data_IF_284527889420
#
_entry.id   IF_284527889420
#
_cell.length_a   1.000
_cell.length_b   1.000
_cell.length_c   1.000
_cell.angle_alpha   90.00
_cell.angle_beta   90.00
_cell.angle_gamma   90.00
#
_symmetry.space_group_name_H-M   'P 1'
#
loop_
_entity.id
_entity.type
_entity.pdbx_description
1 polymer ?
#
# COMPACT_ATOMS: atom_id res chain seq x y z
N UNK A 1 1.14 10.68 -11.17
CA UNK A 1 0.24 9.43 -12.09
C UNK A 1 0.84 10.13 -13.52
N UNK A 2 1.07 9.17 -14.30
CA UNK A 2 1.27 9.73 -15.52
C UNK A 2 1.20 8.28 -16.30
N UNK A 3 0.55 8.78 -17.94
CA UNK A 3 0.43 7.51 -18.80
C UNK A 3 1.37 7.81 -20.18
N UNK A 4 1.74 6.89 -20.41
CA UNK A 4 3.13 6.44 -21.11
C UNK A 4 2.94 5.67 -22.47
N UNK A 5 2.19 6.20 -23.73
CA UNK A 5 2.11 5.44 -24.27
C UNK A 5 3.71 4.97 -25.59
N UNK A 6 3.64 3.43 -25.34
CA UNK A 6 4.61 2.75 -25.84
C UNK A 6 4.51 2.21 -27.27
N UNK A 7 5.36 2.13 -28.10
CA UNK A 7 5.31 1.78 -29.52
C UNK A 7 4.58 0.59 -29.34
N UNK A 8 4.48 -0.63 -27.87
CA UNK A 8 4.09 -2.34 -28.42
C UNK A 8 2.87 -1.88 -27.11
N UNK A 9 3.03 -1.14 -25.89
CA UNK A 9 2.12 -1.05 -24.79
C UNK A 9 1.31 0.22 -24.38
N UNK A 10 0.68 0.46 -23.33
CA UNK A 10 0.46 1.77 -22.87
C UNK A 10 0.86 1.21 -21.48
N UNK A 11 1.78 2.26 -20.74
CA UNK A 11 2.29 2.38 -19.46
C UNK A 11 1.78 3.53 -18.43
N UNK A 12 1.08 3.06 -17.47
CA UNK A 12 0.28 3.70 -16.38
C UNK A 12 1.75 4.27 -15.31
N UNK A 13 2.52 4.90 -15.17
CA UNK A 13 3.14 5.21 -14.02
C UNK A 13 3.03 5.51 -13.01
N UNK A 14 3.12 5.40 -11.85
CA UNK A 14 2.64 5.73 -10.39
C UNK A 14 3.64 6.58 -9.47
N UNK A 15 3.78 7.62 -9.63
CA UNK A 15 5.23 8.08 -8.72
C UNK A 15 4.57 7.90 -7.55
N UNK A 16 5.49 7.79 -6.82
CA UNK A 16 5.37 7.29 -4.74
C UNK A 16 6.09 8.10 -3.97
N UNK A 17 5.97 8.76 -2.87
CA UNK A 17 6.49 9.18 -2.18
C UNK A 17 8.19 8.71 -1.83
N UNK A 18 8.96 9.11 -1.79
CA UNK A 18 10.17 8.57 -1.54
C UNK A 18 10.55 8.63 -0.11
N UNK A 19 9.90 9.73 0.83
CA UNK A 19 10.07 9.62 2.23
C UNK A 19 9.41 8.83 3.18
N UNK A 20 10.52 8.17 4.47
CA UNK A 20 10.00 7.00 5.23
C UNK A 20 8.38 7.60 5.71
N UNK A 21 8.22 9.17 6.13
CA UNK A 21 7.12 9.41 6.63
C UNK A 21 6.04 9.15 5.57
N UNK A 22 5.44 9.27 4.31
CA UNK A 22 4.83 8.25 3.64
C UNK A 22 5.01 7.03 3.09
N UNK A 23 5.78 6.17 3.62
CA UNK A 23 5.92 4.75 3.82
C UNK A 23 4.41 3.59 3.81
N UNK A 24 3.46 4.16 4.29
CA UNK A 24 2.03 3.97 4.40
C UNK A 24 1.39 3.51 3.06
N UNK A 25 1.40 5.49 2.73
CA UNK A 25 0.65 5.21 1.44
C UNK A 25 1.20 4.80 0.18
N UNK A 26 2.93 4.46 0.31
CA UNK A 26 3.61 4.14 -0.91
C UNK A 26 3.03 1.95 -0.76
N UNK A 27 2.99 1.44 0.48
CA UNK A 27 2.21 0.33 0.76
C UNK A 27 1.44 -0.37 0.56
N UNK A 28 0.26 0.96 0.32
CA UNK A 28 -1.10 0.59 -0.73
C UNK A 28 -0.60 0.55 -2.10
N UNK A 29 -0.32 1.61 -2.15
CA UNK A 29 0.24 1.52 -4.07
C UNK A 29 0.82 0.43 -3.83
N UNK A 30 1.98 -0.34 -3.44
CA UNK A 30 2.13 -1.48 -4.21
C UNK A 30 1.55 -2.57 -4.48
N UNK A 31 0.23 -2.72 -4.04
CA UNK A 31 -0.43 -3.37 -4.36
C UNK A 31 -1.65 -3.68 -5.27
N UNK A 32 -0.90 -2.37 -6.37
CA UNK A 32 -1.77 -2.28 -7.41
C UNK A 32 -0.73 -2.34 -8.44
N UNK A 33 0.53 -2.49 -8.25
CA UNK A 33 0.87 -2.45 -9.21
C UNK A 33 1.81 -3.85 -9.93
N UNK A 34 1.88 -3.79 -10.99
CA UNK A 34 2.14 -4.80 -12.12
C UNK A 34 3.86 -5.34 -11.89
N UNK A 35 4.60 -4.32 -11.51
CA UNK A 35 6.40 -3.61 -11.93
C UNK A 35 6.62 -2.46 -10.91
N UNK A 36 7.21 -2.89 -10.73
CA UNK A 36 8.33 -1.27 -9.39
C UNK A 36 9.76 -1.34 -10.18
N UNK A 37 9.80 0.07 -10.01
CA UNK A 37 10.50 0.76 -10.77
C UNK A 37 11.96 0.80 -8.85
N UNK A 38 12.42 0.33 -8.59
CA UNK A 38 13.65 1.17 -7.32
C UNK A 38 14.48 2.05 -7.57
N UNK A 39 14.58 3.03 -7.22
CA UNK A 39 15.41 3.95 -8.17
C UNK A 39 16.37 4.41 -5.97
N UNK A 40 17.86 3.90 -6.67
CA UNK A 40 18.64 3.98 -5.82
C UNK A 40 19.93 5.20 -6.05
N UNK A 41 20.02 5.44 -5.06
CA UNK A 41 20.99 6.78 -5.45
C UNK A 41 22.53 6.40 -5.49
N UNK A 42 22.97 6.65 -6.24
CA UNK A 42 24.32 5.89 -6.30
C UNK A 42 25.58 6.54 -5.51
N UNK A 43 25.49 7.62 -4.87
CA UNK A 43 26.52 8.33 -3.74
C UNK A 43 26.42 7.55 -2.46
N UNK A 44 25.39 7.26 -2.15
CA UNK A 44 24.24 6.11 -0.72
C UNK A 44 24.45 5.42 -0.77
N UNK A 45 24.17 4.35 -2.37
CA UNK A 45 24.01 2.84 -2.45
C UNK A 45 22.38 2.40 -1.40
N UNK A 46 22.55 1.69 -0.94
CA UNK A 46 21.83 0.56 -0.51
C UNK A 46 21.35 1.17 0.86
N UNK A 47 20.76 1.87 1.12
CA UNK A 47 19.92 2.54 2.65
C UNK A 47 18.69 1.12 3.16
N UNK A 48 18.69 1.49 4.97
CA UNK A 48 18.00 0.72 5.69
C UNK A 48 16.86 0.89 4.89
N UNK A 49 16.16 2.59 4.14
CA UNK A 49 14.98 2.37 3.80
C UNK A 49 14.74 1.80 2.37
N UNK A 50 15.76 1.77 1.28
CA UNK A 50 15.89 0.83 0.44
C UNK A 50 16.16 -0.54 0.63
N UNK A 51 16.62 -1.10 1.64
CA UNK A 51 16.10 -2.05 2.33
C UNK A 51 14.60 -2.63 3.11
N UNK A 52 13.95 -1.59 3.28
CA UNK A 52 12.56 -1.79 3.67
C UNK A 52 11.88 -2.08 2.30
N UNK A 53 11.81 -0.90 1.68
CA UNK A 53 11.01 -1.15 0.74
C UNK A 53 11.46 -2.38 -0.46
N UNK A 54 12.65 -2.99 -0.18
CA UNK A 54 12.69 -4.37 -1.03
C UNK A 54 11.81 -5.34 -0.33
N UNK A 55 12.25 -5.38 0.97
CA UNK A 55 11.77 -6.13 1.45
C UNK A 55 9.57 -6.36 1.33
N UNK A 56 9.15 -5.33 1.32
CA UNK A 56 7.69 -4.65 0.70
C UNK A 56 7.77 -5.79 -0.57
N UNK A 57 8.33 -5.11 -1.62
CA UNK A 57 8.55 -5.94 -2.64
C UNK A 57 8.52 -7.03 -2.55
N UNK A 58 9.17 -7.32 -1.85
CA UNK A 58 9.31 -9.22 -1.45
C UNK A 58 8.22 -9.79 -1.48
N UNK A 59 7.57 -9.40 -0.38
CA UNK A 59 6.58 -9.42 0.23
C UNK A 59 5.03 -9.70 -0.48
N UNK A 60 4.91 -8.75 -1.15
CA UNK A 60 3.55 -8.38 -2.60
C UNK A 60 4.38 -9.27 -3.55
N UNK A 61 5.09 -9.78 -3.54
CA UNK A 61 5.57 -10.73 -4.76
C UNK A 61 5.99 -9.74 -6.01
N UNK A 62 6.62 -8.28 -6.46
CA UNK A 62 6.44 -6.98 -7.50
C UNK A 62 7.56 -7.75 -8.18
N UNK A 63 7.39 -7.80 -9.42
CA UNK A 63 8.48 -7.69 -10.05
C UNK A 63 9.27 -6.29 -9.89
N UNK A 64 10.71 -6.28 -9.94
CA UNK A 64 11.33 -5.15 -9.52
C UNK A 64 12.44 -4.71 -10.72
N UNK A 65 12.72 -3.77 -11.07
CA UNK A 65 13.36 -3.05 -11.95
C UNK A 65 14.62 -2.16 -11.00
N UNK A 66 15.68 -2.22 -10.90
CA UNK A 66 16.57 -1.47 -10.43
C UNK A 66 17.33 -0.08 -11.11
N UNK A 67 17.55 0.94 -10.88
CA UNK A 67 17.67 2.30 -11.15
C UNK A 67 19.07 3.09 -10.32
N UNK A 68 20.07 2.61 -10.44
CA UNK A 68 21.28 3.58 -9.61
C UNK A 68 21.01 5.35 -10.27
N UNK A 69 20.48 5.98 -9.94
CA UNK A 69 20.79 7.35 -10.38
C UNK A 69 21.81 8.09 -9.87
N UNK A 70 22.35 8.88 -10.59
CA UNK A 70 23.45 9.98 -10.24
C UNK A 70 24.30 9.46 -10.26
N UNK A 71 24.92 8.71 -11.09
CA UNK A 71 26.02 7.51 -11.46
C UNK A 71 27.06 9.27 -11.93
N UNK A 72 26.70 10.35 -12.63
CA UNK A 72 27.63 11.96 -12.32
C UNK A 72 28.09 12.31 -11.65
N UNK A 73 27.94 11.99 -10.38
CA UNK A 73 28.34 12.54 -8.98
C UNK A 73 30.12 11.91 -8.95
N UNK A 74 30.75 12.74 -8.48
CA UNK A 74 32.57 12.70 -8.16
C UNK A 74 32.39 10.99 -6.72
N UNK A 75 32.97 10.05 -7.11
CA UNK A 75 32.79 8.48 -6.01
C UNK A 75 31.64 7.51 -5.93
N UNK A 76 31.45 8.01 -7.31
CA UNK A 76 30.39 6.97 -7.22
C UNK A 76 30.83 5.62 -8.07
N UNK A 77 31.15 4.39 -7.76
CA UNK A 77 31.67 3.52 -8.46
C UNK A 77 30.55 2.26 -8.89
N UNK A 78 30.49 2.00 -9.81
CA UNK A 78 29.75 1.04 -10.81
C UNK A 78 29.91 -0.32 -10.28
N UNK A 79 30.91 -1.10 -10.44
CA UNK A 79 31.60 -2.33 -9.68
C UNK A 79 30.65 -2.35 -8.33
N UNK A 80 31.45 -1.57 -7.11
CA UNK A 80 31.01 -1.44 -5.87
C UNK A 80 29.87 -1.33 -5.79
N UNK A 81 29.16 -0.49 -6.31
CA UNK A 81 27.41 -0.32 -6.60
C UNK A 81 26.67 -1.83 -6.76
N UNK A 82 27.19 -2.65 -7.64
CA UNK A 82 26.80 -3.55 -8.11
C UNK A 82 26.54 -4.82 -6.92
N UNK A 83 28.04 -4.62 -6.51
CA UNK A 83 28.18 -5.55 -5.64
C UNK A 83 27.63 -5.01 -4.10
N UNK A 84 27.18 -4.53 -4.06
CA UNK A 84 26.59 -3.75 -2.90
C UNK A 84 24.78 -3.90 -3.25
N UNK A 85 24.55 -3.76 -4.45
CA UNK A 85 23.14 -4.35 -4.83
C UNK A 85 23.01 -6.22 -4.19
N UNK A 86 24.54 -6.66 -4.74
CA UNK A 86 23.81 -8.73 -4.33
C UNK A 86 23.89 -8.50 -3.52
N UNK A 87 24.88 -7.91 -2.42
CA UNK A 87 24.96 -8.33 -1.03
C UNK A 87 23.71 -7.84 -0.22
N UNK A 88 23.11 -7.12 -0.30
CA UNK A 88 22.03 -6.03 0.51
C UNK A 88 20.58 -6.10 0.24
N UNK A 89 20.39 -6.51 -1.38
CA UNK A 89 18.85 -6.88 -1.86
C UNK A 89 19.23 -8.58 -2.17
N UNK A 90 19.36 -8.99 -3.36
CA UNK A 90 19.68 -9.97 -4.08
C UNK A 90 20.59 -10.42 -4.54
N UNK A 91 21.54 -11.56 -4.78
CA UNK A 91 22.72 -12.43 -5.47
C UNK A 91 22.19 -12.17 -7.31
N UNK A 92 21.15 -12.44 -7.76
CA UNK A 92 21.02 -12.14 -8.72
C UNK A 92 20.23 -10.82 -9.71
N UNK A 93 20.99 -9.81 -8.62
CA UNK A 93 21.15 -8.56 -9.61
C UNK A 93 22.25 -8.40 -10.44
N UNK A 94 21.60 -7.84 -11.93
CA UNK A 94 22.48 -8.35 -13.12
C UNK A 94 22.21 -6.88 -14.08
N UNK A 95 23.79 -6.53 -14.13
CA UNK A 95 23.76 -5.54 -15.08
C UNK A 95 23.24 -5.23 -16.50
N UNK A 96 22.04 -4.79 -16.70
CA UNK A 96 21.52 -4.56 -17.94
C UNK A 96 21.85 -3.18 -18.76
N UNK A 97 22.65 -2.27 -18.18
CA UNK A 97 23.21 -1.11 -18.76
C UNK A 97 24.19 -1.18 -19.63
N UNK A 98 25.31 -2.54 -18.87
CA UNK A 98 26.47 -2.04 -20.26
C UNK A 98 25.95 -3.26 -20.88
N UNK A 99 25.76 -3.20 -22.34
CA UNK A 99 25.28 -3.41 -23.41
C UNK A 99 26.24 -3.44 -24.26
N UNK A 100 26.84 -4.21 -25.34
CA UNK A 100 27.80 -4.26 -26.49
C UNK A 100 27.09 -3.28 -27.89
N UNK A 101 27.72 -1.92 -28.23
CA UNK A 101 27.35 -1.39 -28.97
C UNK A 101 27.77 -2.20 -30.13
N UNK A 102 26.54 -2.40 -30.61
CA UNK A 102 26.07 -2.97 -31.97
C UNK A 102 26.26 -1.69 -32.95
N UNK A 103 26.85 -2.02 -34.30
CA UNK A 103 26.80 -1.33 -35.35
C UNK A 103 25.33 -0.84 -35.71
N UNK A 104 24.33 -1.46 -35.10
CA UNK A 104 23.21 -1.33 -35.48
C UNK A 104 21.80 -0.42 -34.32
N UNK A 105 22.91 -0.22 -33.55
CA UNK A 105 22.28 0.76 -32.42
C UNK A 105 21.23 -0.39 -31.23
N UNK A 106 20.88 -2.27 -31.62
CA UNK A 106 20.35 -2.76 -31.11
C UNK A 106 21.07 -3.05 -29.68
N UNK A 107 20.68 -3.00 -28.53
CA UNK A 107 21.03 -3.41 -27.44
C UNK A 107 20.81 -4.82 -27.07
N UNK A 108 22.41 -4.92 -27.12
CA UNK A 108 21.90 -6.62 -27.04
C UNK A 108 22.92 -7.13 -25.42
N UNK A 109 22.31 -7.85 -24.86
CA UNK A 109 23.38 -8.77 -23.51
C UNK A 109 24.56 -9.25 -23.92
N UNK A 110 25.53 -9.30 -23.08
CA UNK A 110 26.71 -9.66 -23.53
C UNK A 110 26.78 -11.09 -23.03
N UNK A 111 27.60 -12.10 -23.23
CA UNK A 111 27.77 -13.33 -22.75
C UNK A 111 27.76 -13.53 -21.59
N UNK A 112 28.40 -12.70 -21.12
CA UNK A 112 28.69 -12.57 -19.39
C UNK A 112 27.63 -12.82 -18.86
N UNK A 113 26.72 -11.52 -19.08
CA UNK A 113 25.24 -11.15 -18.47
C UNK A 113 24.13 -12.36 -18.78
N UNK A 114 24.46 -12.91 -20.22
CA UNK A 114 23.62 -14.35 -20.81
C UNK A 114 24.15 -15.14 -19.82
N UNK A 115 25.14 -15.47 -19.80
CA UNK A 115 25.53 -16.65 -18.43
C UNK A 115 25.59 -16.54 -17.29
N UNK A 116 25.04 -15.26 -16.65
CA UNK A 116 24.91 -14.87 -15.34
C UNK A 116 23.59 -15.13 -15.49
N UNK A 117 22.65 -14.48 -16.15
CA UNK A 117 20.96 -14.63 -16.49
C UNK A 117 20.49 -16.63 -16.38
N UNK A 118 21.61 -17.64 -17.14
CA UNK A 118 21.22 -18.25 -17.48
C UNK A 118 21.77 -19.38 -16.21
N UNK A 119 22.46 -18.73 -15.19
CA UNK A 119 22.49 -19.88 -14.22
C UNK A 119 21.84 -19.59 -13.17
N UNK A 120 20.26 -18.79 -13.53
CA UNK A 120 19.36 -18.93 -12.40
C UNK A 120 18.37 -19.96 -12.21
N UNK A 121 18.31 -20.39 -13.85
CA UNK A 121 17.67 -21.64 -13.80
C UNK A 121 17.79 -22.69 -14.82
N UNK A 122 17.69 -23.83 -14.02
CA UNK A 122 18.10 -25.34 -15.16
C UNK A 122 17.81 -25.14 -16.24
N UNK A 123 16.49 -25.25 -16.71
CA UNK A 123 16.10 -25.06 -18.09
C UNK A 123 16.73 -24.40 -18.91
N UNK A 124 17.04 -23.31 -18.40
CA UNK A 124 17.50 -21.84 -19.39
C UNK A 124 19.17 -22.42 -19.16
N UNK A 125 19.53 -22.38 -18.04
CA UNK A 125 21.09 -23.64 -18.30
C UNK A 125 21.31 -24.64 -19.40
N UNK A 126 20.75 -25.08 -19.41
CA UNK A 126 21.05 -26.46 -20.28
C UNK A 126 20.64 -26.01 -22.03
N UNK A 127 19.51 -24.69 -22.27
CA UNK A 127 19.73 -24.50 -23.02
C UNK A 127 20.37 -23.41 -23.57
N UNK A 128 21.10 -22.65 -22.78
CA UNK A 128 22.04 -22.10 -23.21
C UNK A 128 23.29 -22.52 -23.38
N UNK A 129 24.00 -23.43 -23.08
CA UNK A 129 25.08 -24.19 -22.89
C UNK A 129 25.26 -25.25 -24.43
N UNK A 130 23.48 -25.12 -24.95
CA UNK A 130 23.42 -25.69 -26.16
C UNK A 130 23.71 -24.98 -27.14
N UNK A 131 23.11 -23.64 -27.37
CA UNK A 131 22.45 -22.61 -28.40
C UNK A 131 23.54 -21.50 -28.38
N UNK A 132 24.26 -20.89 -26.78
CA UNK A 132 24.74 -20.13 -26.33
C UNK A 132 23.39 -19.03 -26.56
N UNK A 133 22.25 -19.09 -26.48
CA UNK A 133 20.96 -17.88 -26.65
C UNK A 133 19.85 -18.18 -25.36
N UNK A 134 19.66 -16.79 -25.01
CA UNK A 134 19.01 -16.83 -23.81
C UNK A 134 17.75 -15.69 -24.38
N UNK A 135 16.08 -16.81 -24.31
CA UNK A 135 15.45 -16.00 -25.14
C UNK A 135 15.11 -14.11 -24.03
N UNK A 136 14.67 -13.66 -25.01
CA UNK A 136 14.32 -12.28 -23.84
C UNK A 136 12.82 -12.86 -23.30
N UNK A 137 12.10 -13.47 -24.05
CA UNK A 137 10.69 -14.39 -23.33
C UNK A 137 11.26 -14.81 -22.33
N UNK A 138 12.16 -15.41 -21.76
CA UNK A 138 12.78 -16.40 -20.57
C UNK A 138 13.48 -15.58 -19.52
N UNK A 139 13.99 -14.53 -20.05
CA UNK A 139 14.57 -13.42 -18.61
C UNK A 139 12.80 -12.42 -18.65
N UNK A 140 11.91 -11.83 -19.15
CA UNK A 140 10.87 -11.32 -18.68
C UNK A 140 9.99 -12.60 -17.68
N UNK A 141 10.21 -13.54 -17.85
CA UNK A 141 9.84 -15.18 -17.27
C UNK A 141 10.59 -14.73 -15.38
N UNK A 142 11.89 -14.96 -16.09
CA UNK A 142 12.65 -15.21 -14.85
C UNK A 142 12.33 -13.20 -13.99
N UNK A 143 12.36 -12.34 -14.74
CA UNK A 143 11.56 -10.68 -14.05
C UNK A 143 10.73 -10.92 -13.17
N UNK A 144 9.49 -11.47 -14.15
CA UNK A 144 8.24 -11.54 -13.59
C UNK A 144 8.32 -12.64 -11.91
N UNK A 145 8.91 -13.67 -12.21
CA UNK A 145 8.96 -14.49 -10.98
C UNK A 145 9.82 -14.25 -9.73
N UNK A 146 10.80 -13.42 -9.97
CA UNK A 146 11.46 -12.35 -9.04
C UNK A 146 12.71 -13.43 -8.68
N UNK A 147 13.11 -13.71 -10.20
CA UNK A 147 14.54 -14.43 -10.35
C UNK A 147 15.90 -13.72 -10.63
N UNK A 148 15.28 -13.16 -11.45
CA UNK A 148 16.65 -11.92 -11.52
C UNK A 148 16.05 -10.54 -11.57
N UNK A 149 17.07 -9.23 -11.20
CA UNK A 149 16.70 -7.91 -10.87
C UNK A 149 17.58 -7.57 -11.84
N UNK A 150 16.99 -6.87 -13.26
CA UNK A 150 17.78 -5.84 -13.45
C UNK A 150 18.24 -4.64 -13.45
N UNK A 151 19.47 -4.27 -13.17
CA UNK A 151 19.88 -2.78 -12.69
C UNK A 151 20.38 -2.28 -14.05
N UNK A 152 20.28 -1.20 -13.33
CA UNK A 152 20.77 -0.05 -14.86
C UNK A 152 21.02 1.19 -14.08
N UNK A 153 22.64 1.22 -14.71
CA UNK A 153 22.57 2.84 -13.60
C UNK A 153 23.17 4.10 -14.65
N UNK A 154 22.95 5.64 -13.92
CA UNK A 154 22.65 6.47 -15.20
C UNK A 154 22.66 7.58 -13.88
N UNK A 155 22.46 9.01 -14.96
CA UNK A 155 22.03 10.30 -14.62
C UNK A 155 20.37 10.51 -14.37
N UNK A 156 20.12 10.50 -14.26
CA UNK A 156 18.56 10.92 -14.87
C UNK A 156 18.29 12.61 -14.84
N UNK A 157 19.22 13.53 -14.33
CA UNK A 157 19.50 14.84 -14.75
C UNK A 157 20.24 14.79 -15.77
N UNK A 158 21.23 14.17 -16.13
CA UNK A 158 22.10 14.38 -17.54
C UNK A 158 21.50 13.05 -18.38
N UNK A 159 19.92 12.73 -18.39
CA UNK A 159 19.26 11.84 -19.40
C UNK A 159 20.11 10.66 -19.83
N UNK A 160 21.40 10.26 -18.85
CA UNK A 160 22.83 9.24 -19.32
C UNK A 160 21.67 7.97 -18.95
N UNK A 161 21.50 6.75 -19.37
CA UNK A 161 21.28 5.54 -19.14
C UNK A 161 19.64 5.76 -18.85
N UNK A 162 19.08 6.64 -19.25
CA UNK A 162 17.80 6.86 -19.00
C UNK A 162 17.22 6.16 -20.05
N UNK A 163 17.49 6.24 -21.17
CA UNK A 163 16.76 5.53 -22.73
C UNK A 163 16.96 3.68 -22.99
N UNK A 164 18.54 3.26 -22.06
CA UNK A 164 18.54 1.91 -22.42
C UNK A 164 17.98 1.26 -21.31
N UNK A 165 17.72 2.19 -20.12
CA UNK A 165 16.37 1.94 -19.10
C UNK A 165 15.38 1.30 -19.79
N UNK A 166 14.27 2.48 -20.30
CA UNK A 166 13.08 1.68 -21.00
C UNK A 166 13.41 1.18 -21.73
N UNK A 167 14.33 1.12 -22.86
CA UNK A 167 14.23 0.23 -23.75
C UNK A 167 14.47 -1.90 -23.20
N UNK A 168 15.11 -1.52 -22.04
CA UNK A 168 15.07 -2.41 -21.46
C UNK A 168 13.86 -2.90 -20.68
N UNK A 169 13.01 -1.99 -20.03
CA UNK A 169 11.15 -1.83 -19.51
C UNK A 169 10.69 -2.44 -20.41
N UNK A 170 10.54 -1.70 -21.76
CA UNK A 170 9.78 -2.08 -23.04
C UNK A 170 9.99 -3.68 -23.02
N UNK A 171 11.01 -3.90 -23.07
CA UNK A 171 11.66 -5.42 -24.15
C UNK A 171 11.28 -6.51 -22.61
N UNK A 172 11.50 -6.33 -21.58
CA UNK A 172 11.32 -7.41 -20.35
C UNK A 172 10.42 -7.73 -19.80
N UNK A 173 9.56 -6.52 -20.22
CA UNK A 173 7.85 -6.90 -19.14
C UNK A 173 6.94 -7.12 -20.32
N UNK A 174 6.16 -8.05 -19.62
CA UNK A 174 4.47 -8.81 -20.23
C UNK A 174 3.96 -8.11 -19.44
N UNK A 175 2.69 -8.26 -20.22
CA UNK A 175 1.32 -7.44 -19.50
C UNK A 175 0.79 -8.64 -19.40
N UNK A 176 0.35 -8.59 -18.21
CA UNK A 176 -0.19 -9.66 -16.77
C UNK A 176 -1.67 -10.40 -17.67
N UNK A 177 -2.07 -11.69 -17.51
CA UNK A 177 -3.08 -12.28 -18.22
C UNK A 177 -4.00 -11.91 -17.01
N UNK A 178 -5.22 -11.20 -17.73
CA UNK A 178 -5.82 -10.67 -16.85
C UNK A 178 -7.66 -11.13 -16.68
N UNK A 179 -7.95 -11.51 -15.47
CA UNK A 179 -9.46 -11.91 -15.74
C UNK A 179 -10.94 -11.40 -16.87
N UNK A 180 -11.46 -12.10 -17.03
CA UNK A 180 -12.68 -11.37 -18.32
C UNK A 180 -14.05 -10.60 -17.11
N UNK A 181 -13.78 -11.38 -15.74
CA UNK A 181 -14.68 -11.17 -15.04
C UNK A 181 -14.50 -9.32 -14.24
N UNK A 182 -15.31 -8.74 -13.79
CA UNK A 182 -14.80 -7.36 -13.47
C UNK A 182 -14.36 -7.56 -12.03
N UNK A 183 -13.18 -6.94 -12.34
CA UNK A 183 -12.57 -6.88 -10.26
C UNK A 183 -11.88 -5.61 -10.79
N UNK A 184 -11.96 -4.93 -9.54
CA UNK A 184 -11.07 -4.00 -9.19
C UNK A 184 -10.44 -3.59 -7.82
N UNK A 185 -9.18 -3.24 -7.58
CA UNK A 185 -8.33 -2.40 -6.36
C UNK A 185 -8.44 -0.74 -6.11
N UNK A 186 -9.04 -0.87 -5.04
CA UNK A 186 -9.29 0.97 -4.42
C UNK A 186 -7.57 0.94 -3.55
N UNK A 187 -6.99 1.61 -4.12
CA UNK A 187 -5.71 2.07 -2.99
C UNK A 187 -5.52 3.22 -2.66
N UNK A 188 -6.09 4.40 -3.22
CA UNK A 188 -6.19 5.72 -2.59
C UNK A 188 -7.32 6.77 -3.15
N UNK A 189 -7.79 7.14 -1.61
CA UNK A 189 -9.30 7.81 -1.45
C UNK A 189 -8.78 9.48 -1.93
N UNK A 190 -9.29 10.63 -2.66
CA UNK A 190 -8.33 11.77 -2.72
C UNK A 190 -9.90 12.55 -2.75
N UNK A 191 -9.36 14.05 -3.22
CA UNK A 191 -10.74 15.22 -3.52
C UNK A 191 -9.95 15.70 -4.78
N UNK A 192 -10.93 16.13 -5.43
CA UNK A 192 -10.47 17.45 -6.20
C UNK A 192 -10.93 18.81 -5.66
N UNK A 193 -10.01 19.93 -6.61
CA UNK A 193 -9.98 21.47 -6.25
C UNK A 193 -11.40 21.71 -5.91
N UNK A 194 -12.86 21.41 -6.31
CA UNK A 194 -13.43 21.26 -6.33
C UNK A 194 -14.50 20.64 -4.73
N UNK A 195 -14.03 20.06 -3.92
CA UNK A 195 -14.04 19.18 -2.99
C UNK A 195 -14.59 17.50 -3.57
N UNK A 196 -14.90 17.41 -4.62
CA UNK A 196 -15.44 15.92 -5.11
C UNK A 196 -14.55 15.01 -4.54
N UNK A 197 -15.44 13.52 -3.81
CA UNK A 197 -14.64 12.96 -3.63
C UNK A 197 -14.35 12.14 -5.10
N UNK A 198 -12.79 11.18 -4.94
CA UNK A 198 -12.18 10.35 -6.16
C UNK A 198 -11.78 9.40 -5.45
N UNK A 199 -12.37 8.02 -5.85
CA UNK A 199 -11.69 6.93 -5.84
C UNK A 199 -11.08 6.25 -6.63
N UNK A 200 -9.57 6.22 -6.53
CA UNK A 200 -8.53 5.53 -7.55
C UNK A 200 -8.56 4.15 -7.00
N UNK A 201 -8.32 3.67 -8.33
CA UNK A 201 -8.53 1.88 -8.16
C UNK A 201 -7.83 1.61 -9.99
N UNK A 202 -7.83 0.64 -9.58
CA UNK A 202 -6.71 -0.21 -10.47
C UNK A 202 -7.49 -1.41 -10.95
N UNK A 203 -8.14 -1.16 -12.18
CA UNK A 203 -8.87 -2.16 -12.96
C UNK A 203 -8.59 -3.68 -13.04
N UNK A 204 -8.90 -4.56 -12.75
CA UNK A 204 -7.82 -6.33 -12.36
C UNK A 204 -8.51 -7.39 -13.37
N UNK A 205 -10.09 -6.87 -13.51
CA UNK A 205 -10.91 -8.28 -14.66
C UNK A 205 -11.67 -7.40 -14.94
N UNK A 206 -11.60 -7.63 -16.70
CA UNK A 206 -13.18 -7.11 -17.10
C UNK A 206 -13.02 -5.95 -17.28
N UNK A 207 -13.97 -4.41 -17.27
CA UNK A 207 -14.47 -3.52 -17.61
C UNK A 207 -15.51 -2.74 -16.28
N UNK A 208 -15.21 -1.69 -16.35
CA UNK A 208 -15.86 -0.51 -16.02
C UNK A 208 -16.40 0.63 -16.18
N UNK A 209 -17.87 0.41 -16.47
CA UNK A 209 -18.70 1.64 -17.14
C UNK A 209 -19.21 2.57 -16.54
N UNK A 210 -19.25 3.45 -16.86
CA UNK A 210 -19.73 4.94 -16.69
C UNK A 210 -21.37 4.43 -15.80
N UNK A 211 -21.96 4.70 -15.27
CA UNK A 211 -22.96 4.39 -14.43
C UNK A 211 -23.65 2.74 -14.06
N UNK A 212 -22.17 2.17 -13.84
CA UNK A 212 -21.98 0.42 -13.27
C UNK A 212 -22.42 0.67 -11.72
N UNK A 213 -23.83 0.10 -11.64
CA UNK A 213 -23.75 -0.16 -9.91
C UNK A 213 -22.57 -0.92 -9.42
N UNK A 214 -21.85 -0.63 -8.38
CA UNK A 214 -21.21 -1.10 -7.40
C UNK A 214 -21.33 -1.50 -6.58
N UNK A 215 -20.81 -2.59 -5.23
CA UNK A 215 -21.08 -3.02 -4.34
C UNK A 215 -20.21 -3.35 -3.44
N UNK A 216 -19.82 -3.33 -2.10
CA UNK A 216 -19.08 -3.90 -1.70
C UNK A 216 -19.15 -5.31 -1.72
N UNK A 217 -17.96 -6.14 -1.29
CA UNK A 217 -17.68 -7.54 -1.53
C UNK A 217 -17.96 -8.03 -0.27
N UNK A 218 -18.37 -7.29 0.79
CA UNK A 218 -18.33 -8.00 1.97
C UNK A 218 -19.15 -9.21 2.46
N UNK A 219 -18.54 -10.44 2.34
CA UNK A 219 -19.06 -11.55 2.88
C UNK A 219 -19.31 -11.61 4.30
N UNK A 220 -19.71 -10.52 5.10
CA UNK A 220 -19.88 -10.30 6.59
C UNK A 220 -18.64 -10.52 7.54
N UNK A 221 -17.67 -10.10 6.64
CA UNK A 221 -16.27 -9.74 7.71
C UNK A 221 -15.89 -8.09 7.61
N UNK A 222 -16.25 -7.63 8.70
CA UNK A 222 -16.32 -6.25 9.49
C UNK A 222 -14.76 -6.14 9.10
N UNK A 223 -14.28 -5.24 8.57
CA UNK A 223 -12.50 -4.59 9.59
C UNK A 223 -12.75 -4.31 10.95
N UNK A 224 -11.61 -4.40 11.55
CA UNK A 224 -11.63 -3.84 13.00
C UNK A 224 -12.05 -2.59 13.11
N UNK A 225 -13.08 -2.02 13.82
CA UNK A 225 -13.53 -0.48 13.85
C UNK A 225 -14.87 -0.44 12.76
N UNK A 226 -14.97 -1.02 11.48
CA UNK A 226 -16.67 -0.68 11.19
C UNK A 226 -17.48 -1.50 11.70
N UNK A 227 -18.67 -1.09 12.12
CA UNK A 227 -20.12 -1.88 11.91
C UNK A 227 -20.24 -2.55 11.14
N UNK A 228 -20.60 -4.05 11.11
CA UNK A 228 -21.42 -4.95 10.26
C UNK A 228 -22.70 -4.41 9.44
N UNK A 229 -23.54 -3.44 9.50
CA UNK A 229 -24.41 -2.46 9.29
C UNK A 229 -24.01 -1.24 7.94
N UNK A 230 -22.56 -1.26 8.79
CA UNK A 230 -22.40 -0.05 7.40
C UNK A 230 -21.41 -0.38 6.62
N UNK A 231 -20.76 -1.89 6.57
CA UNK A 231 -20.46 -2.86 5.31
C UNK A 231 -21.21 -2.67 4.24
N UNK A 232 -22.46 -2.89 4.01
CA UNK A 232 -23.59 -3.34 2.57
C UNK A 232 -23.25 -1.64 2.02
N UNK A 233 -22.90 -1.25 0.84
CA UNK A 233 -23.07 -0.59 0.27
C UNK A 233 -23.08 -0.78 -1.40
N UNK A 234 -24.19 0.38 -2.08
CA UNK A 234 -24.39 0.40 -3.41
C UNK A 234 -24.27 1.22 -3.96
N UNK A 235 -23.48 1.64 -4.66
CA UNK A 235 -23.22 2.70 -5.40
C UNK A 235 -22.67 2.95 -6.64
N UNK A 236 -22.89 3.72 -7.78
CA UNK A 236 -23.10 4.47 -9.08
C UNK A 236 -21.95 4.57 -9.40
N UNK A 237 -20.80 4.26 -10.16
CA UNK A 237 -19.81 4.90 -10.32
C UNK A 237 -20.19 6.18 -11.85
N UNK A 238 -19.99 7.48 -11.66
CA UNK A 238 -20.34 8.65 -12.00
C UNK A 238 -20.04 9.35 -13.71
N UNK A 239 -18.40 9.22 -12.97
CA UNK A 239 -17.50 9.60 -14.07
C UNK A 239 -16.38 8.88 -14.00
N UNK A 240 -15.60 7.94 -14.92
CA UNK A 240 -14.16 7.80 -14.72
C UNK A 240 -13.14 8.69 -15.32
N UNK A 241 -12.56 9.09 -14.88
CA UNK A 241 -11.57 9.84 -14.90
C UNK A 241 -9.96 9.20 -15.31
N UNK A 242 -9.03 9.47 -16.55
CA UNK A 242 -8.11 8.93 -16.71
C UNK A 242 -7.04 10.21 -16.73
N UNK A 243 -6.19 10.15 -15.13
CA UNK A 243 -5.26 10.95 -14.47
C UNK A 243 -3.92 11.23 -15.31
N UNK A 244 -3.04 11.62 -16.00
CA UNK A 244 -1.74 12.19 -16.52
C UNK A 244 -1.38 13.45 -15.95
N UNK A 245 -0.40 14.03 -14.85
CA UNK A 245 -0.35 15.07 -14.32
C UNK A 245 -1.43 15.47 -13.78
N UNK A 246 -1.66 16.69 -13.70
CA UNK A 246 -2.86 17.61 -13.09
C UNK A 246 -4.10 17.48 -14.05
N UNK A 247 -4.13 16.97 -15.29
CA UNK A 247 -5.19 17.00 -16.17
C UNK A 247 -5.94 15.40 -16.28
N UNK A 248 -6.72 14.97 -16.58
CA UNK A 248 -7.43 14.37 -16.90
C UNK A 248 -8.47 14.25 -18.21
N UNK A 249 -8.89 12.96 -18.57
CA UNK A 249 -9.58 12.93 -19.35
C UNK A 249 -10.74 12.39 -19.03
N UNK A 250 -11.66 12.34 -19.71
CA UNK A 250 -13.44 11.43 -19.41
C UNK A 250 -13.40 10.02 -19.96
N UNK A 251 -13.92 9.12 -19.54
CA UNK A 251 -14.14 7.73 -20.53
C UNK A 251 -15.05 7.12 -20.38
N UNK A 252 -15.48 6.76 -21.15
CA UNK A 252 -16.76 5.47 -21.00
C UNK A 252 -16.94 4.54 -20.57
N UNK A 253 -15.51 4.25 -20.12
CA UNK A 253 -15.37 2.89 -19.85
C UNK A 253 -13.84 2.73 -19.51
N UNK A 254 -13.15 1.64 -18.46
CA UNK A 254 -11.99 1.44 -18.40
C UNK A 254 -11.63 0.08 -18.40
N UNK A 255 -10.63 -0.37 -19.44
CA UNK A 255 -10.67 -2.36 -19.11
C UNK A 255 -9.87 -2.56 -17.96
N UNK A 256 -9.64 -3.56 -17.92
CA UNK A 256 -8.49 -4.33 -16.72
C UNK A 256 -6.90 -3.93 -17.61
N UNK A 257 -6.31 -3.46 -16.33
CA UNK A 257 -5.02 -2.78 -16.25
C UNK A 257 -4.98 -1.67 -16.45
N UNK A 258 -6.43 -0.33 -16.17
CA UNK A 258 -6.42 0.94 -16.34
C UNK A 258 -6.67 1.20 -14.68
N UNK A 259 -5.78 1.76 -14.38
CA UNK A 259 -5.86 2.99 -13.10
C UNK A 259 -6.46 4.17 -13.46
N UNK A 260 -7.49 4.07 -12.85
CA UNK A 260 -8.49 5.42 -12.90
C UNK A 260 -9.10 5.64 -11.81
N UNK A 261 -9.67 7.15 -11.48
CA UNK A 261 -10.13 7.64 -10.87
C UNK A 261 -11.87 8.01 -10.69
N UNK A 262 -12.56 7.35 -10.16
CA UNK A 262 -14.29 6.97 -10.41
C UNK A 262 -14.96 8.23 -8.99
N UNK A 263 -15.97 8.90 -9.70
CA UNK A 263 -16.63 9.84 -8.97
C UNK A 263 -17.87 9.30 -8.33
N UNK A 264 -18.74 9.49 -7.58
CA UNK A 264 -20.08 8.85 -7.14
C UNK A 264 -20.26 7.81 -6.11
N UNK A 265 -18.48 7.54 -5.84
CA UNK A 265 -18.64 6.89 -4.58
C UNK A 265 -18.24 7.31 -3.33
N UNK A 266 -18.82 6.72 -2.42
CA UNK A 266 -19.29 7.72 -1.26
C UNK A 266 -18.54 6.63 -0.01
N UNK A 267 -18.30 5.83 0.06
CA UNK A 267 -18.81 4.42 0.71
C UNK A 267 -16.97 3.77 0.81
N UNK A 268 -16.61 3.22 -0.53
CA UNK A 268 -15.24 2.95 -0.84
C UNK A 268 -14.12 3.39 0.19
N UNK A 269 -13.00 2.86 0.35
CA UNK A 269 -12.00 2.92 1.41
C UNK A 269 -10.82 2.40 0.70
N UNK A 270 -9.29 2.65 1.13
CA UNK A 270 -8.16 2.45 0.31
C UNK A 270 -7.79 1.08 0.86
N UNK A 271 -7.73 0.13 -0.14
CA UNK A 271 -7.56 -1.54 0.19
C UNK A 271 -8.44 -2.16 -0.16
N UNK A 272 -10.02 -1.90 -0.14
CA UNK A 272 -11.02 -2.57 -0.88
C UNK A 272 -10.98 -2.92 -1.98
N UNK A 273 -11.44 -4.34 -2.28
CA UNK A 273 -11.63 -4.77 -3.19
C UNK A 273 -12.83 -4.99 -3.46
N UNK A 274 -13.26 -5.24 -4.96
CA UNK A 274 -14.75 -4.89 -5.98
C UNK A 274 -14.58 -5.95 -6.99
N UNK A 275 -16.10 -6.69 -6.87
CA UNK A 275 -16.42 -7.66 -7.84
C UNK A 275 -15.19 -8.80 -7.41
N UNK A 276 -14.42 -9.54 -8.23
CA UNK A 276 -13.78 -11.09 -8.02
C UNK A 276 -12.81 -10.51 -7.05
N UNK A 277 -12.04 -9.21 -7.16
CA UNK A 277 -11.05 -9.28 -6.11
C UNK A 277 -11.42 -9.04 -4.71
N UNK A 278 -10.54 -9.40 -3.78
CA UNK A 278 -10.85 -9.38 -1.91
C UNK A 278 -9.87 -8.25 -1.63
N UNK A 279 -10.39 -7.83 -0.48
CA UNK A 279 -9.35 -6.95 0.47
C UNK A 279 -7.81 -7.19 0.50
N UNK A 280 -7.70 -6.37 0.05
CA UNK A 280 -6.17 -6.21 0.35
C UNK A 280 -5.76 -6.57 1.72
N UNK A 281 -4.32 -7.10 1.67
CA UNK A 281 -3.75 -6.98 2.98
C UNK A 281 -3.76 -5.54 3.95
N UNK A 282 -3.52 -5.41 5.02
CA UNK A 282 -3.52 -4.18 5.78
C UNK A 282 -1.82 -4.01 5.53
N UNK A 283 -1.50 -2.55 5.30
CA UNK A 283 0.07 -2.19 5.86
C UNK A 283 0.30 -2.53 6.86
N UNK A 284 1.69 -3.17 6.66
CA UNK A 284 2.58 -3.40 7.97
C UNK A 284 3.21 -1.94 8.63
N UNK A 285 3.41 -1.23 8.06
CA UNK A 285 3.55 0.02 8.04
C UNK A 285 2.86 0.89 8.43
N UNK A 286 2.75 0.94 10.26
CA UNK A 286 2.02 1.25 10.88
C UNK A 286 2.32 3.08 11.84
N UNK A 287 1.93 4.16 11.80
CA UNK A 287 2.37 5.36 12.43
C UNK A 287 2.66 4.94 13.94
N UNK A 288 3.56 4.89 14.35
CA UNK A 288 4.63 5.13 15.69
C UNK A 288 4.32 6.17 16.76
N UNK A 289 3.68 7.31 15.77
CA UNK A 289 3.71 8.69 17.41
C UNK A 289 2.40 9.35 16.99
N UNK A 290 1.58 9.63 18.24
CA UNK A 290 0.85 10.09 18.21
C UNK A 290 0.88 11.55 18.96
N UNK A 291 0.31 12.81 18.44
CA UNK A 291 0.03 14.37 18.12
C UNK A 291 -1.11 14.73 18.89
N UNK A 292 -1.14 15.40 19.43
CA UNK A 292 -2.14 16.21 19.92
C UNK A 292 -2.45 17.47 18.85
N UNK A 293 -3.54 17.65 18.43
CA UNK A 293 -3.73 18.81 17.22
C UNK A 293 -4.42 19.87 18.19
N UNK A 294 -3.53 20.65 18.29
CA UNK A 294 -3.82 22.20 19.02
C UNK A 294 -4.54 22.73 18.20
N UNK A 295 -5.66 23.08 18.31
CA UNK A 295 -6.75 24.46 17.57
C UNK A 295 -6.65 25.55 18.14
N UNK A 296 -6.88 26.79 17.24
CA UNK A 296 -6.92 27.92 17.59
C UNK A 296 -8.02 28.34 18.10
N UNK A 297 -7.83 29.47 19.39
CA UNK A 297 -9.00 29.35 20.74
C UNK A 297 -10.59 29.74 19.93
N UNK A 298 -10.46 30.15 18.80
CA UNK A 298 -11.79 30.41 17.90
C UNK A 298 -12.33 29.35 17.05
N UNK A 299 -11.74 28.10 17.05
CA UNK A 299 -12.07 26.83 16.24
C UNK A 299 -13.07 26.09 17.32
N UNK A 300 -14.08 25.65 16.44
CA UNK A 300 -14.82 24.97 17.05
C UNK A 300 -14.13 23.20 16.89
N UNK A 301 -14.04 22.32 18.00
CA UNK A 301 -13.11 20.98 18.18
C UNK A 301 -14.05 20.26 17.13
N UNK A 302 -15.48 20.08 17.55
CA UNK A 302 -16.25 18.99 16.85
C UNK A 302 -16.69 19.19 15.40
N UNK A 303 -16.81 20.25 15.52
CA UNK A 303 -16.66 21.09 13.94
C UNK A 303 -15.17 20.40 13.08
N UNK A 304 -14.30 20.97 13.85
CA UNK A 304 -13.19 20.42 13.19
C UNK A 304 -12.43 19.20 12.86
N UNK A 305 -12.94 18.21 14.01
CA UNK A 305 -12.91 16.56 14.34
C UNK A 305 -13.19 16.14 12.79
N UNK A 306 -14.82 16.68 12.53
CA UNK A 306 -15.76 16.42 11.05
C UNK A 306 -14.70 16.61 9.80
N UNK A 307 -13.96 17.30 9.86
CA UNK A 307 -12.55 18.11 8.77
C UNK A 307 -11.86 17.21 8.68
N UNK A 308 -11.42 16.94 9.78
CA UNK A 308 -10.66 15.81 10.27
C UNK A 308 -10.55 14.66 9.83
N UNK A 309 -11.75 13.88 10.23
CA UNK A 309 -11.84 13.11 9.65
C UNK A 309 -11.93 13.01 8.21
N UNK A 310 -12.74 13.76 7.34
CA UNK A 310 -12.52 13.98 5.65
C UNK A 310 -10.81 13.30 5.41
N UNK A 311 -9.96 13.80 6.06
CA UNK A 311 -8.93 13.57 5.65
C UNK A 311 -8.17 12.53 6.41
N UNK A 312 -8.69 11.98 7.25
CA UNK A 312 -8.53 10.32 7.80
C UNK A 312 -9.24 9.18 6.31
N UNK A 313 -10.12 9.81 5.70
CA UNK A 313 -10.64 8.72 4.87
C UNK A 313 -9.56 8.78 3.84
N UNK A 314 -8.78 9.86 3.81
CA UNK A 314 -7.96 9.83 2.14
C UNK A 314 -6.54 9.04 2.55
N UNK A 315 -6.27 9.05 4.20
CA UNK A 315 -5.44 8.81 4.88
C UNK A 315 -5.63 7.91 6.11
N UNK A 316 -6.08 6.78 6.12
CA UNK A 316 -6.64 6.06 7.31
C UNK A 316 -5.37 6.26 8.39
N UNK A 317 -4.27 5.84 7.99
CA UNK A 317 -3.56 5.68 9.07
C UNK A 317 -3.63 7.19 10.12
N UNK A 318 -4.07 8.11 9.87
CA UNK A 318 -3.88 9.41 10.24
C UNK A 318 -4.55 9.05 11.89
N UNK A 319 -5.53 7.97 11.94
CA UNK A 319 -6.49 7.69 13.15
C UNK A 319 -6.61 8.16 14.41
N UNK A 320 -7.27 9.53 13.31
CA UNK A 320 -8.32 10.85 14.30
C UNK A 320 -8.77 10.20 15.41
N UNK A 321 -8.17 10.37 16.46
CA UNK A 321 -8.68 9.80 18.19
C UNK A 321 -8.98 11.19 18.81
N UNK A 322 -10.91 11.52 19.38
CA UNK A 322 -10.99 12.17 20.30
C UNK A 322 -11.14 11.66 21.49
N UNK A 323 -10.68 12.51 22.40
CA UNK A 323 -10.32 12.21 23.74
C UNK A 323 -11.72 13.02 24.76
N UNK A 324 -12.45 12.69 25.33
CA UNK A 324 -13.45 13.11 25.29
C UNK A 324 -13.45 13.96 26.80
N UNK A 325 -12.36 13.68 27.71
CA UNK A 325 -12.15 13.64 28.99
C UNK A 325 -11.52 14.97 28.62
N UNK A 326 -10.25 15.91 27.63
CA UNK A 326 -9.86 16.38 27.67
C UNK A 326 -10.09 17.24 26.48
N UNK A 327 -11.29 17.13 25.74
CA UNK A 327 -11.45 17.79 24.63
C UNK A 327 -10.10 17.92 23.40
N UNK A 328 -9.76 17.07 23.62
CA UNK A 328 -8.31 17.13 22.85
C UNK A 328 -8.87 16.30 21.24
N UNK A 329 -8.35 16.61 19.98
CA UNK A 329 -7.74 15.45 19.04
C UNK A 329 -6.40 15.11 18.61
N UNK A 330 -6.72 14.03 18.46
CA UNK A 330 -4.92 13.32 18.17
C UNK A 330 -5.03 12.55 17.17
N UNK A 331 -3.55 13.11 16.56
CA UNK A 331 -3.43 11.62 15.16
C UNK A 331 -2.33 11.12 15.16
N UNK A 332 -2.25 10.08 14.21
CA UNK A 332 -1.22 9.18 14.49
C UNK A 332 -0.39 9.82 12.98
N UNK A 333 0.99 9.64 13.30
CA UNK A 333 1.78 10.29 12.08
C UNK A 333 3.15 9.50 12.44
N UNK A 334 4.01 9.06 11.23
CA UNK A 334 5.35 8.16 11.36
C UNK A 334 6.79 9.12 11.00
N UNK A 335 6.41 10.59 11.07
CA UNK A 335 7.32 11.36 11.58
C UNK A 335 6.69 13.27 11.24
N UNK A 336 7.35 13.43 11.55
CA UNK A 336 7.91 15.31 11.58
C UNK A 336 7.62 15.84 10.18
N UNK A 337 8.26 15.19 8.98
CA UNK A 337 7.83 15.89 7.53
C UNK A 337 5.90 15.61 7.75
N UNK A 338 5.67 14.66 7.88
CA UNK A 338 4.04 14.16 7.92
C UNK A 338 3.19 15.44 8.74
N UNK A 339 3.81 15.60 9.95
CA UNK A 339 3.20 17.28 10.24
C UNK A 339 3.36 18.49 9.39
N UNK A 340 4.45 18.73 8.68
CA UNK A 340 4.43 19.87 8.35
C UNK A 340 3.22 19.79 6.33
N UNK A 341 3.04 19.02 6.24
CA UNK A 341 2.27 18.57 5.11
C UNK A 341 1.13 18.34 5.86
N UNK A 342 0.65 17.94 6.88
CA UNK A 342 -0.97 18.17 7.31
C UNK A 342 -1.14 19.50 8.15
N UNK A 343 -0.26 20.30 8.42
CA UNK A 343 -0.55 21.69 9.10
C UNK A 343 -0.66 22.29 7.27
N UNK A 344 0.17 22.16 6.86
CA UNK A 344 0.00 22.76 5.15
C UNK A 344 -1.94 23.02 4.33
N UNK A 345 -2.38 21.04 4.54
CA UNK A 345 -3.31 20.90 4.12
C UNK A 345 -4.59 21.41 4.39
N UNK A 346 -4.33 21.22 6.11
CA UNK A 346 -5.48 22.03 7.05
C UNK A 346 -5.89 23.07 6.78
N UNK A 347 -4.47 24.40 6.93
CA UNK A 347 -4.68 25.35 6.14
C UNK A 347 -5.44 25.91 4.98
N UNK A 348 -4.48 24.84 3.95
CA UNK A 348 -5.09 24.82 2.49
C UNK A 348 -6.61 24.93 2.16
N UNK A 349 -7.29 23.47 2.84
CA UNK A 349 -8.58 23.41 2.41
C UNK A 349 -9.51 24.30 3.80
N UNK A 350 -9.17 24.52 5.00
CA UNK A 350 -10.04 24.79 6.23
C UNK A 350 -9.63 26.01 6.75
N UNK A 351 -8.60 26.92 5.86
CA UNK A 351 -8.19 28.06 6.22
C UNK A 351 -8.01 28.16 8.23
N UNK A 352 -7.81 27.20 8.88
CA UNK A 352 -7.85 26.62 9.85
C UNK A 352 -6.09 26.90 10.33
N UNK A 353 -5.07 27.74 11.34
CA UNK A 353 -3.97 27.55 11.74
C UNK A 353 -3.82 26.37 12.74
N UNK A 354 -3.23 25.43 12.73
CA UNK A 354 -3.19 24.21 13.67
C UNK A 354 -1.70 23.96 14.13
N UNK A 355 -1.20 23.73 15.14
CA UNK A 355 0.07 23.42 15.73
C UNK A 355 0.08 22.05 16.40
N UNK A 356 0.95 21.19 16.61
CA UNK A 356 1.14 19.58 16.92
C UNK A 356 1.48 20.13 18.57
N UNK A 357 1.33 19.54 19.15
CA UNK A 357 2.04 19.28 20.37
C UNK A 357 3.32 18.03 20.44
N UNK A 358 3.58 18.23 21.64
CA UNK A 358 4.54 16.72 21.89
C UNK A 358 3.83 15.60 21.67
N UNK A 359 5.33 15.05 20.66
CA UNK A 359 4.80 13.35 20.30
C UNK A 359 4.97 12.83 21.30
N UNK A 360 3.68 11.62 21.75
CA UNK A 360 4.24 10.51 22.30
C UNK A 360 4.22 9.13 21.50
N UNK A 361 4.69 8.59 22.02
CA UNK A 361 5.05 6.88 21.21
C UNK A 361 3.71 6.12 21.36
N UNK A 362 2.95 5.40 20.51
CA UNK A 362 1.96 4.83 20.27
C UNK A 362 2.13 3.46 20.71
N UNK A 363 1.82 3.37 22.28
CA UNK A 363 1.99 1.99 22.78
C UNK A 363 0.78 1.19 22.59
N UNK A 364 0.94 -0.43 22.65
CA UNK A 364 0.06 -1.31 22.57
C UNK A 364 0.49 -2.23 23.48
N UNK A 365 -0.76 -2.75 24.30
CA UNK A 365 -0.79 -3.98 25.15
C UNK A 365 -1.05 -5.28 25.19
N UNK A 366 -0.52 -6.02 25.78
CA UNK A 366 -1.00 -7.60 25.47
C UNK A 366 -1.04 -8.03 27.10
N UNK A 367 -1.16 -9.02 27.27
CA UNK A 367 -1.30 -10.23 28.61
C UNK A 367 -0.16 -10.76 28.30
N UNK A 368 1.01 -10.90 29.46
CA UNK A 368 1.86 -12.01 29.61
C UNK A 368 1.90 -13.64 29.90
N UNK A 369 0.32 -13.57 30.56
CA UNK A 369 -0.11 -15.16 30.64
C UNK A 369 -1.83 -15.12 30.37
N UNK A 370 -2.52 -16.02 30.34
CA UNK A 370 -4.07 -16.06 30.96
C UNK A 370 -4.64 -15.77 31.67
N UNK A 371 -5.44 -14.89 31.29
CA UNK A 371 -6.35 -13.97 32.53
C UNK A 371 -7.61 -14.17 32.40
N UNK A 372 -8.74 -14.60 33.83
CA UNK A 372 -9.88 -14.39 33.24
C UNK A 372 -10.38 -13.21 33.81
N UNK A 373 -11.23 -12.89 33.08
CA UNK A 373 -11.88 -11.47 33.60
C UNK A 373 -14.00 -11.80 33.58
N UNK A 374 -13.96 -11.28 34.75
CA UNK A 374 -16.23 -11.42 34.93
C UNK A 374 -16.23 -10.09 34.81
N UNK A 375 -17.37 -10.51 34.19
CA UNK A 375 -18.30 -9.07 33.74
C UNK A 375 -19.70 -9.20 34.86
N UNK A 376 -20.52 -8.82 35.72
CA UNK A 376 -21.84 -9.21 36.13
C UNK A 376 -22.88 -8.12 35.95
N UNK A 377 -23.43 -8.10 35.87
CA UNK A 377 -24.73 -7.09 35.79
C UNK A 377 -26.10 -7.71 36.19
N UNK A 378 -26.48 -7.21 37.36
CA UNK A 378 -27.72 -7.47 37.81
C UNK A 378 -28.92 -6.02 38.12
N UNK A 379 -29.05 -5.16 37.01
CA UNK A 379 -30.18 -4.21 37.29
C UNK A 379 -31.96 -4.87 36.85
N UNK A 380 -32.64 -4.24 37.52
CA UNK A 380 -33.76 -4.24 37.57
C UNK A 380 -34.66 -6.02 36.87
N UNK A 381 -34.04 -6.97 38.36
CA UNK A 381 -34.41 -8.05 37.54
C UNK A 381 -33.79 -9.01 36.37
N UNK A 382 -32.90 -8.20 35.54
CA UNK A 382 -31.70 -8.77 34.80
C UNK A 382 -30.77 -9.48 34.86
N UNK A 383 -30.25 -9.84 34.91
CA UNK A 383 -29.08 -11.04 35.02
C UNK A 383 -28.22 -11.53 34.01
N UNK A 384 -27.10 -11.20 33.74
CA UNK A 384 -26.33 -11.33 32.80
C UNK A 384 -24.68 -11.47 33.90
N UNK A 385 -24.35 -12.59 33.25
CA UNK A 385 -22.42 -12.63 34.00
C UNK A 385 -22.13 -13.38 32.77
N UNK A 386 -20.82 -12.72 32.37
CA UNK A 386 -19.90 -13.24 31.31
C UNK A 386 -18.04 -13.32 31.64
N UNK A 387 -17.92 -14.50 31.04
CA UNK A 387 -16.31 -14.63 31.51
C UNK A 387 -15.92 -14.77 30.16
N UNK A 388 -14.93 -13.73 30.80
CA UNK A 388 -13.71 -13.59 29.07
C UNK A 388 -12.76 -14.58 29.98
N UNK A 389 -12.03 -15.22 29.08
CA UNK A 389 -10.57 -15.49 28.70
C UNK A 389 -9.76 -15.12 28.40
N UNK A 390 -8.73 -14.12 28.22
CA UNK A 390 -7.64 -13.37 27.76
C UNK A 390 -6.25 -14.05 27.74
N UNK A 391 -5.74 -14.29 26.61
CA UNK A 391 -4.98 -15.60 26.08
C UNK A 391 -3.66 -14.40 25.61
N UNK A 392 -2.37 -14.76 25.41
CA UNK A 392 -1.46 -13.80 25.17
C UNK A 392 -1.51 -14.43 23.32
N UNK A 393 -1.75 -13.56 22.25
CA UNK A 393 -1.44 -13.93 20.53
C UNK A 393 -0.20 -13.66 20.52
N UNK A 394 -0.14 -14.48 18.81
CA UNK A 394 1.18 -14.11 18.16
C UNK A 394 1.61 -12.34 18.52
N UNK A 395 2.62 -11.94 18.33
CA UNK A 395 2.70 -10.14 17.87
C UNK A 395 2.50 -9.67 16.48
N UNK A 396 1.24 -8.52 16.54
CA UNK A 396 0.65 -8.54 15.34
C UNK A 396 -0.50 -9.20 14.66
N UNK A 397 -0.76 -10.07 15.58
CA UNK A 397 -2.20 -11.10 15.83
C UNK A 397 -3.75 -9.93 15.68
N UNK A 398 -3.26 -8.89 16.32
CA UNK A 398 -4.67 -8.09 17.13
C UNK A 398 -5.16 -8.83 17.72
N UNK A 399 -6.68 -8.03 17.96
CA UNK A 399 -7.48 -9.18 19.09
C UNK A 399 -8.35 -9.97 18.38
N UNK A 400 -8.28 -11.48 18.41
CA UNK A 400 -9.08 -12.52 17.82
C UNK A 400 -10.38 -13.09 19.08
N UNK A 401 -11.62 -13.13 18.71
CA UNK A 401 -12.63 -13.72 19.47
C UNK A 401 -13.22 -14.61 19.40
N UNK A 402 -13.07 -15.80 20.09
CA UNK A 402 -13.68 -16.84 20.16
C UNK A 402 -15.25 -17.17 21.20
N UNK A 403 -15.41 -18.53 20.94
CA UNK A 403 -16.54 -18.77 22.01
C UNK A 403 -15.73 -20.10 22.25
N UNK A 404 -15.87 -20.35 23.84
CA UNK A 404 -15.66 -21.81 24.41
C UNK A 404 -16.79 -22.13 25.15
N UNK A 405 -18.28 -21.18 25.02
CA UNK A 405 -18.98 -21.63 25.67
C UNK A 405 -19.80 -23.22 25.12
N UNK A 406 -20.49 -24.01 25.29
CA UNK A 406 -21.09 -25.00 25.01
C UNK A 406 -22.68 -24.54 24.14
N UNK A 407 -23.16 -25.14 23.16
CA UNK A 407 -24.30 -24.73 22.63
C UNK A 407 -25.49 -25.13 23.61
N UNK A 408 -25.69 -26.10 24.46
CA UNK A 408 -26.38 -26.18 25.73
C UNK A 408 -26.53 -25.26 26.91
N UNK A 409 -25.37 -24.48 27.19
CA UNK A 409 -25.59 -24.08 28.07
C UNK A 409 -25.94 -22.61 27.57
N UNK A 410 -25.43 -22.15 26.12
CA UNK A 410 -25.87 -20.65 25.64
C UNK A 410 -26.08 -20.86 24.29
N UNK A 411 -27.17 -20.43 23.78
CA UNK A 411 -28.11 -20.66 22.21
C UNK A 411 -27.23 -19.85 21.36
N UNK A 412 -26.44 -20.12 20.17
CA UNK A 412 -25.75 -19.90 19.39
C UNK A 412 -25.89 -18.53 18.94
N UNK A 413 -27.44 -17.84 18.77
CA UNK A 413 -27.47 -16.65 18.60
C UNK A 413 -26.86 -15.79 19.42
N UNK A 414 -27.34 -16.17 20.82
CA UNK A 414 -26.24 -15.02 21.89
C UNK A 414 -25.12 -15.16 22.38
N UNK A 415 -24.22 -16.44 22.10
CA UNK A 415 -22.63 -16.25 21.77
C UNK A 415 -22.28 -15.65 20.72
N UNK A 416 -23.19 -15.43 19.47
CA UNK A 416 -22.65 -14.46 18.13
C UNK A 416 -23.20 -13.15 18.89
N UNK A 417 -24.04 -13.02 19.62
CA UNK A 417 -24.08 -11.31 19.81
C UNK A 417 -23.25 -10.63 20.84
N UNK A 418 -22.85 -11.56 21.71
CA UNK A 418 -22.02 -11.52 22.63
C UNK A 418 -20.49 -10.99 21.90
N UNK A 419 -20.28 -11.84 20.92
CA UNK A 419 -18.67 -11.83 20.16
C UNK A 419 -18.65 -10.38 19.72
N UNK A 420 -20.34 -10.45 18.32
CA UNK A 420 -20.15 -9.06 17.81
C UNK A 420 -20.21 -7.70 18.95
N UNK A 421 -20.53 -7.79 20.18
CA UNK A 421 -20.26 -6.35 20.86
C UNK A 421 -18.89 -6.86 21.46
N UNK A 422 -18.38 -7.59 21.45
CA UNK A 422 -16.89 -7.44 21.20
C UNK A 422 -15.83 -7.50 20.65
N UNK A 423 -16.41 -7.25 19.28
CA UNK A 423 -15.51 -6.77 17.96
C UNK A 423 -16.14 -5.76 17.70
N UNK A 424 -17.02 -4.70 18.28
CA UNK A 424 -17.52 -3.49 18.01
C UNK A 424 -16.45 -2.18 18.42
N UNK A 425 -15.65 -3.21 19.56
CA UNK A 425 -14.85 -2.23 20.68
C UNK A 425 -13.62 -2.20 20.37
N UNK A 426 -13.10 -1.02 20.37
CA UNK A 426 -11.55 -1.12 20.80
C UNK A 426 -11.08 -1.35 22.41
N UNK A 427 -10.77 -2.65 22.91
CA UNK A 427 -10.61 -2.66 23.83
C UNK A 427 -9.07 -1.96 24.56
N UNK A 428 -9.41 -1.47 25.76
CA UNK A 428 -7.93 -1.03 26.29
C UNK A 428 -7.45 -1.68 27.48
N UNK A 429 -5.91 -1.53 27.05
CA UNK A 429 -4.88 -2.12 28.07
C UNK A 429 -5.29 -0.85 30.28
N UNK A 430 -4.96 -1.96 30.71
CA UNK A 430 -5.51 -0.95 31.84
C UNK A 430 -4.00 -0.15 32.46
N UNK A 431 -2.79 -0.59 31.76
CA UNK A 431 -1.68 -0.09 32.14
C UNK A 431 -1.09 1.37 31.90
N UNK A 432 -1.40 1.59 30.61
CA UNK A 432 -1.03 2.71 30.15
C UNK A 432 -2.62 3.50 29.43
N UNK A 433 -3.80 2.76 29.06
CA UNK A 433 -4.68 3.13 28.36
C UNK A 433 -4.32 3.08 26.74
N UNK A 434 -3.69 1.93 26.62
CA UNK A 434 -3.21 2.08 25.08
C UNK A 434 -4.07 0.51 24.60
N UNK A 435 -4.56 0.79 23.28
CA UNK A 435 -5.19 -0.45 22.45
C UNK A 435 -4.35 -2.07 22.92
N UNK A 436 -5.77 -3.34 23.29
CA UNK A 436 -4.82 -4.58 23.55
C UNK A 436 -4.45 -4.96 22.02
N UNK A 437 -3.53 -5.45 21.99
CA UNK A 437 -3.15 -6.05 20.19
C UNK A 437 -2.94 -7.92 20.76
#
# INVERSE_FOLDING_TARGET
MAILPLPSMEMTLLDTPGHVDFSAEMERTLQVLDYAILVINGMDGVQSHTMTLWRLLERYQIPTFLFVNKMDQQGTDHDALLNDLKQHLHENCVDFGRTQDTDYGMYELTPEQLENIAVCEEDILETYLETGIVEDRDIARLIIQRKIFPCYFGSALKEKGVKDFWNGVQKYTAEPKRPTEFGAKVFKIARDEQGNRLTYMKITGGSLKVKTLLSSNSNGQSLPGRKAEEAAWEEKADQIRLYSGAKYELTSEAEAGTVCAVTGLTRTYPGEGLGIEQESELPILEPVLNYQIILPDDCDPHQMLQKLRQLEEEEPQLHILWDSQFSEIHAQLMGEVQIEILKKLIWDRFHVAVEFGAGSIVYKETVAEPVEGVGHFEPLRHYAEVHLLIEPGEPGSGCQFFTACSEDVLARNWQRLILTHLEEKEHIGVLTGSPLT
#
